data_IF_804208479479
#
_entry.id   IF_804208479479
#
_cell.length_a   1.000
_cell.length_b   1.000
_cell.length_c   1.000
_cell.angle_alpha   90.00
_cell.angle_beta   90.00
_cell.angle_gamma   90.00
#
_symmetry.space_group_name_H-M   'P 1'
#
loop_
_entity.id
_entity.type
_entity.pdbx_description
1 polymer ?
2 non-polymer ?
3 non-polymer ?
4 water ?
#
# COMPACT_ATOMS: atom_id res chain seq x y z
N UNK A 3 3.54 14.99 18.83
CA UNK A 3 3.00 13.85 19.53
C UNK A 3 3.05 12.57 18.72
N UNK A 4 4.06 12.46 17.85
CA UNK A 4 4.20 11.29 17.00
C UNK A 4 4.96 10.18 17.69
N UNK A 5 4.53 8.94 17.45
CA UNK A 5 5.26 7.78 17.94
C UNK A 5 5.23 6.70 16.86
N UNK A 6 6.32 5.96 16.75
CA UNK A 6 6.36 4.85 15.79
C UNK A 6 5.79 3.58 16.40
N UNK A 7 5.56 3.60 17.71
CA UNK A 7 5.02 2.46 18.44
C UNK A 7 3.58 2.65 18.89
N UNK A 8 2.92 3.67 18.33
CA UNK A 8 1.50 3.91 18.57
C UNK A 8 0.84 4.29 17.26
N UNK A 9 -0.48 4.16 17.19
CA UNK A 9 -1.21 4.62 16.01
C UNK A 9 -1.42 6.13 16.11
N UNK A 10 -1.08 6.84 15.03
CA UNK A 10 -1.15 8.30 15.03
C UNK A 10 -2.34 8.78 14.19
N UNK A 11 -3.03 9.81 14.67
CA UNK A 11 -4.13 10.35 13.87
C UNK A 11 -3.61 11.13 12.66
N UNK A 12 -4.51 11.52 11.76
CA UNK A 12 -4.05 12.08 10.50
C UNK A 12 -3.28 13.37 10.73
N UNK A 13 -3.77 14.21 11.65
CA UNK A 13 -3.10 15.48 11.93
C UNK A 13 -1.64 15.21 12.26
N UNK A 14 -1.40 14.15 13.01
CA UNK A 14 -0.05 13.80 13.42
C UNK A 14 0.76 13.18 12.28
N UNK A 15 0.15 12.29 11.50
CA UNK A 15 0.83 11.75 10.33
C UNK A 15 1.19 12.84 9.31
N UNK A 16 0.25 13.75 9.07
CA UNK A 16 0.49 14.86 8.14
C UNK A 16 1.69 15.67 8.60
N UNK A 17 1.72 16.01 9.88
CA UNK A 17 2.84 16.78 10.43
C UNK A 17 4.14 15.99 10.28
N UNK A 18 4.06 14.68 10.46
CA UNK A 18 5.23 13.81 10.35
C UNK A 18 5.80 13.79 8.92
N UNK A 19 4.93 13.79 7.91
CA UNK A 19 5.42 13.76 6.53
C UNK A 19 6.25 15.01 6.25
N UNK A 20 5.84 16.15 6.80
CA UNK A 20 6.57 17.39 6.59
C UNK A 20 7.86 17.39 7.42
N UNK A 21 7.76 16.93 8.66
CA UNK A 21 8.93 16.80 9.54
C UNK A 21 10.04 15.96 8.93
N UNK A 22 9.72 14.75 8.48
CA UNK A 22 10.77 13.84 8.05
C UNK A 22 11.43 14.33 6.75
N UNK A 23 10.68 15.09 5.96
CA UNK A 23 11.22 15.71 4.75
C UNK A 23 12.17 16.86 5.12
N UNK A 24 11.75 17.69 6.07
CA UNK A 24 12.57 18.84 6.47
C UNK A 24 13.88 18.40 7.10
N UNK A 25 13.87 17.26 7.77
CA UNK A 25 15.06 16.75 8.44
C UNK A 25 16.02 16.07 7.47
N UNK A 26 15.50 15.67 6.31
CA UNK A 26 16.28 14.90 5.35
C UNK A 26 16.07 15.40 3.92
N UNK A 27 16.28 16.71 3.68
CA UNK A 27 15.97 17.30 2.38
C UNK A 27 16.77 16.74 1.20
N UNK A 28 17.95 16.19 1.48
CA UNK A 28 18.80 15.64 0.43
C UNK A 28 18.53 14.18 0.13
N UNK A 29 17.66 13.56 0.93
CA UNK A 29 17.28 12.16 0.72
C UNK A 29 15.78 11.97 0.50
N UNK A 30 14.99 12.98 0.87
CA UNK A 30 13.53 12.89 0.75
C UNK A 30 12.91 14.15 0.17
N UNK A 31 12.05 13.99 -0.82
CA UNK A 31 11.19 15.10 -1.25
C UNK A 31 9.72 14.72 -1.19
N UNK A 32 8.88 15.71 -0.98
CA UNK A 32 7.45 15.49 -0.81
C UNK A 32 6.65 16.24 -1.86
N UNK A 33 5.61 15.59 -2.38
CA UNK A 33 4.64 16.25 -3.24
C UNK A 33 3.23 15.84 -2.88
N UNK A 34 2.24 16.57 -3.37
CA UNK A 34 0.85 16.17 -3.25
C UNK A 34 0.34 15.76 -4.62
N UNK A 35 -0.10 14.52 -4.75
CA UNK A 35 -0.53 13.99 -6.04
C UNK A 35 -1.99 14.34 -6.32
N UNK A 36 -2.64 14.97 -5.34
CA UNK A 36 -4.03 15.36 -5.51
C UNK A 36 -4.69 15.67 -4.18
N UNK A 37 -6.01 15.85 -4.20
CA UNK A 37 -6.77 16.05 -2.97
C UNK A 37 -7.92 15.06 -2.85
N UNK A 38 -8.26 14.72 -1.60
CA UNK A 38 -9.33 13.77 -1.32
C UNK A 38 -10.69 14.42 -1.57
N UNK A 39 -11.75 13.66 -1.42
CA UNK A 39 -13.10 14.18 -1.63
C UNK A 39 -13.38 15.35 -0.71
N UNK A 40 -12.81 15.29 0.49
CA UNK A 40 -13.02 16.33 1.49
C UNK A 40 -11.96 17.43 1.46
N UNK A 41 -11.04 17.33 0.51
CA UNK A 41 -10.11 18.41 0.25
C UNK A 41 -8.75 18.31 0.91
N UNK A 42 -8.43 17.15 1.46
CA UNK A 42 -7.16 16.93 2.13
C UNK A 42 -6.07 16.57 1.11
N UNK A 43 -4.87 17.11 1.31
CA UNK A 43 -3.74 16.81 0.43
C UNK A 43 -3.35 15.34 0.53
N UNK A 44 -3.15 14.70 -0.62
CA UNK A 44 -2.65 13.33 -0.64
C UNK A 44 -1.13 13.34 -0.88
N UNK A 45 -0.37 13.09 0.18
CA UNK A 45 1.08 13.24 0.12
C UNK A 45 1.79 12.00 -0.37
N UNK A 46 2.88 12.25 -1.11
CA UNK A 46 3.77 11.19 -1.55
C UNK A 46 5.20 11.58 -1.19
N UNK A 47 5.96 10.64 -0.65
CA UNK A 47 7.35 10.87 -0.31
C UNK A 47 8.25 10.13 -1.29
N UNK A 48 9.27 10.82 -1.79
CA UNK A 48 10.24 10.21 -2.69
C UNK A 48 11.57 10.01 -1.95
N UNK A 49 11.87 8.77 -1.61
CA UNK A 49 13.02 8.46 -0.78
C UNK A 49 14.14 7.85 -1.63
N UNK A 50 15.31 8.48 -1.60
CA UNK A 50 16.43 8.00 -2.39
C UNK A 50 17.48 9.07 -2.62
N UNK A 51 18.70 8.67 -2.93
CA UNK A 51 19.72 9.64 -3.34
C UNK A 51 19.34 10.14 -4.73
N UNK A 52 19.14 11.45 -4.87
CA UNK A 52 18.66 12.00 -6.13
C UNK A 52 19.59 11.68 -7.29
N UNK A 53 19.01 11.41 -8.44
CA UNK A 53 19.80 11.14 -9.63
C UNK A 53 18.94 11.25 -10.86
N UNK A 54 19.54 11.34 -12.05
CA UNK A 54 18.81 11.33 -13.31
C UNK A 54 18.32 9.95 -13.69
N UNK A 55 17.02 9.82 -13.94
CA UNK A 55 16.45 8.61 -14.51
C UNK A 55 16.80 7.37 -13.71
N UNK A 56 16.42 7.36 -12.44
CA UNK A 56 16.53 6.17 -11.60
C UNK A 56 15.25 5.33 -11.73
N UNK A 57 15.38 4.00 -11.67
CA UNK A 57 14.18 3.16 -11.54
C UNK A 57 13.55 3.38 -10.17
N UNK A 58 12.30 2.94 -10.00
CA UNK A 58 11.59 3.20 -8.75
C UNK A 58 10.72 2.03 -8.31
N UNK A 59 10.50 1.94 -7.00
CA UNK A 59 9.46 1.07 -6.46
C UNK A 59 8.38 1.94 -5.81
N UNK A 60 7.12 1.62 -6.04
CA UNK A 60 6.02 2.41 -5.50
C UNK A 60 5.29 1.61 -4.43
N UNK A 61 5.15 2.18 -3.24
CA UNK A 61 4.43 1.52 -2.15
C UNK A 61 3.42 2.46 -1.53
N UNK A 62 2.19 1.98 -1.34
CA UNK A 62 1.21 2.76 -0.59
C UNK A 62 0.66 2.02 0.61
N UNK A 63 0.15 2.78 1.58
CA UNK A 63 -0.56 2.24 2.74
C UNK A 63 -1.91 2.94 2.87
N UNK A 64 -2.78 2.37 3.69
CA UNK A 64 -4.02 3.04 4.05
C UNK A 64 -5.09 3.17 2.97
N UNK A 65 -5.13 2.21 2.04
CA UNK A 65 -6.28 2.10 1.13
C UNK A 65 -7.58 2.00 1.94
N UNK A 66 -7.57 1.12 2.94
CA UNK A 66 -8.75 0.86 3.76
C UNK A 66 -8.60 1.47 5.16
N UNK A 67 -9.60 2.26 5.55
CA UNK A 67 -9.48 3.14 6.71
C UNK A 67 -9.17 2.44 8.03
N UNK A 68 -9.80 1.30 8.25
CA UNK A 68 -9.70 0.60 9.54
C UNK A 68 -8.42 -0.19 9.73
N UNK A 69 -7.62 -0.33 8.67
CA UNK A 69 -6.43 -1.18 8.70
C UNK A 69 -5.22 -0.42 9.22
N UNK A 70 -5.30 -0.03 10.49
CA UNK A 70 -4.39 0.95 11.08
C UNK A 70 -2.91 0.53 11.07
N UNK A 71 -2.63 -0.77 11.07
CA UNK A 71 -1.24 -1.21 11.04
C UNK A 71 -0.59 -0.94 9.68
N UNK A 72 -1.41 -0.80 8.64
CA UNK A 72 -0.91 -0.46 7.33
C UNK A 72 -0.28 0.93 7.35
N UNK A 73 -1.05 1.92 7.80
CA UNK A 73 -0.55 3.28 7.90
C UNK A 73 0.71 3.28 8.77
N UNK A 74 0.69 2.52 9.86
CA UNK A 74 1.81 2.48 10.78
C UNK A 74 3.05 2.00 10.03
N UNK A 75 2.88 1.06 9.13
CA UNK A 75 4.05 0.48 8.49
C UNK A 75 4.78 1.44 7.55
N UNK A 76 4.04 2.20 6.74
CA UNK A 76 4.68 3.16 5.84
C UNK A 76 5.54 4.15 6.63
N UNK A 77 5.08 4.57 7.81
CA UNK A 77 5.87 5.47 8.65
C UNK A 77 7.15 4.79 9.14
N UNK A 78 7.01 3.57 9.65
CA UNK A 78 8.16 2.79 10.09
C UNK A 78 9.17 2.63 8.95
N UNK A 79 8.68 2.30 7.76
CA UNK A 79 9.57 2.07 6.62
C UNK A 79 10.45 3.29 6.34
N UNK A 80 9.84 4.47 6.37
CA UNK A 80 10.57 5.69 6.03
C UNK A 80 11.63 5.99 7.07
N UNK A 81 11.30 5.85 8.36
CA UNK A 81 12.31 6.06 9.38
C UNK A 81 13.47 5.09 9.22
N UNK A 82 13.16 3.83 8.97
CA UNK A 82 14.20 2.81 8.86
C UNK A 82 15.08 3.10 7.64
N UNK A 83 14.47 3.55 6.54
CA UNK A 83 15.23 3.87 5.34
C UNK A 83 16.22 5.00 5.60
N UNK A 84 15.77 6.06 6.26
CA UNK A 84 16.65 7.19 6.54
C UNK A 84 17.71 6.80 7.57
N UNK A 85 17.31 6.08 8.61
CA UNK A 85 18.20 5.74 9.71
C UNK A 85 19.33 4.83 9.27
N UNK A 86 19.03 3.92 8.34
CA UNK A 86 20.01 2.93 7.93
C UNK A 86 20.75 3.30 6.64
N UNK A 87 20.27 4.31 5.92
CA UNK A 87 21.03 4.79 4.77
C UNK A 87 22.34 5.40 5.23
N UNK A 88 23.43 4.94 4.63
CA UNK A 88 24.74 5.40 5.04
C UNK A 88 25.30 4.59 6.19
N UNK A 89 24.52 3.63 6.68
CA UNK A 89 24.96 2.81 7.81
C UNK A 89 24.91 1.31 7.50
N UNK A 90 23.83 0.87 6.85
CA UNK A 90 23.68 -0.54 6.48
C UNK A 90 23.87 -0.67 4.97
N UNK A 91 24.72 -1.60 4.55
CA UNK A 91 25.17 -1.62 3.16
C UNK A 91 24.04 -1.83 2.17
N UNK A 92 23.06 -2.65 2.53
CA UNK A 92 22.00 -2.99 1.59
C UNK A 92 21.02 -1.84 1.32
N UNK A 93 20.55 -1.19 2.39
CA UNK A 93 19.64 -0.06 2.20
C UNK A 93 20.39 1.08 1.53
N UNK A 94 21.68 1.20 1.82
CA UNK A 94 22.49 2.24 1.20
C UNK A 94 22.57 2.00 -0.31
N UNK A 95 22.80 0.75 -0.69
CA UNK A 95 22.78 0.39 -2.10
C UNK A 95 21.40 0.63 -2.72
N UNK A 96 20.36 0.23 -2.00
CA UNK A 96 18.98 0.40 -2.48
C UNK A 96 18.71 1.85 -2.90
N UNK A 97 18.93 2.78 -1.99
CA UNK A 97 18.54 4.17 -2.21
C UNK A 97 19.48 4.89 -3.18
N UNK A 98 20.64 4.31 -3.42
CA UNK A 98 21.55 4.85 -4.42
C UNK A 98 21.13 4.46 -5.84
N UNK A 99 20.59 3.25 -5.98
CA UNK A 99 20.25 2.71 -7.30
C UNK A 99 18.80 2.97 -7.70
N UNK A 100 17.91 3.07 -6.72
CA UNK A 100 16.50 3.30 -7.02
C UNK A 100 15.86 4.29 -6.07
N UNK A 101 14.65 4.74 -6.43
CA UNK A 101 13.84 5.57 -5.55
C UNK A 101 12.66 4.78 -5.01
N UNK A 102 12.30 5.04 -3.75
CA UNK A 102 11.03 4.58 -3.20
C UNK A 102 10.02 5.71 -3.21
N UNK A 103 8.88 5.49 -3.87
CA UNK A 103 7.73 6.37 -3.71
C UNK A 103 6.83 5.78 -2.63
N UNK A 104 6.74 6.47 -1.50
CA UNK A 104 5.90 6.01 -0.39
C UNK A 104 4.69 6.93 -0.19
N UNK A 105 3.49 6.38 -0.35
CA UNK A 105 2.26 7.12 -0.13
C UNK A 105 1.70 6.66 1.22
N UNK A 106 1.92 7.45 2.28
CA UNK A 106 1.68 6.98 3.65
C UNK A 106 0.21 6.64 3.94
N UNK A 107 -0.71 7.45 3.41
CA UNK A 107 -2.13 7.16 3.56
C UNK A 107 -2.86 7.63 2.31
N UNK A 108 -3.47 6.69 1.59
CA UNK A 108 -4.27 7.05 0.41
C UNK A 108 -5.65 7.57 0.81
N UNK A 109 -6.40 6.76 1.56
CA UNK A 109 -7.76 7.10 1.96
C UNK A 109 -7.76 7.91 3.26
N UNK A 110 -7.35 9.17 3.16
CA UNK A 110 -7.23 10.05 4.33
C UNK A 110 -8.60 10.35 4.95
N UNK A 111 -9.60 10.58 4.12
CA UNK A 111 -10.93 10.92 4.63
C UNK A 111 -11.49 9.78 5.48
N UNK A 112 -11.32 8.55 5.00
CA UNK A 112 -11.81 7.41 5.74
C UNK A 112 -11.05 7.22 7.04
N UNK A 113 -9.74 7.44 6.99
CA UNK A 113 -8.91 7.29 8.19
C UNK A 113 -9.32 8.28 9.27
N UNK A 114 -9.54 9.53 8.88
CA UNK A 114 -10.01 10.53 9.83
C UNK A 114 -11.32 10.05 10.45
N UNK A 115 -12.18 9.47 9.61
CA UNK A 115 -13.48 8.99 10.06
C UNK A 115 -13.36 7.86 11.10
N UNK A 116 -12.32 7.03 11.01
CA UNK A 116 -12.18 5.92 11.95
C UNK A 116 -11.69 6.40 13.32
N UNK A 117 -11.14 7.62 13.34
CA UNK A 117 -10.70 8.24 14.58
C UNK A 117 -11.80 9.09 15.23
N UNK A 118 -12.76 9.56 14.42
CA UNK A 118 -13.76 10.49 14.93
C UNK A 118 -15.14 9.86 15.18
N UNK A 119 -15.57 8.96 14.30
CA UNK A 119 -16.96 8.48 14.33
C UNK A 119 -17.15 6.97 14.31
N UNK A 120 -16.35 6.24 13.53
CA UNK A 120 -16.56 4.81 13.38
C UNK A 120 -15.26 4.06 13.07
N UNK A 121 -14.69 3.47 14.11
CA UNK A 121 -13.41 2.76 14.03
C UNK A 121 -13.38 1.70 12.92
N UNK A 122 -14.55 1.18 12.56
CA UNK A 122 -14.63 0.08 11.61
C UNK A 122 -14.96 0.47 10.17
N UNK A 123 -14.90 1.76 9.85
CA UNK A 123 -15.11 2.18 8.47
C UNK A 123 -13.99 1.71 7.55
N UNK A 124 -14.34 1.47 6.28
CA UNK A 124 -13.42 0.90 5.31
C UNK A 124 -13.24 1.77 4.06
N UNK A 125 -14.36 2.25 3.52
CA UNK A 125 -14.41 2.92 2.23
C UNK A 125 -13.95 4.38 2.29
N UNK A 126 -14.03 5.07 1.14
CA UNK A 126 -13.85 6.52 1.12
C UNK A 126 -15.08 7.17 1.76
N UNK A 127 -15.14 8.51 1.75
CA UNK A 127 -16.28 9.19 2.33
C UNK A 127 -16.95 10.15 1.33
N UNK A 128 -16.91 9.78 0.06
CA UNK A 128 -17.58 10.59 -0.97
C UNK A 128 -19.07 10.28 -0.95
N UNK A 129 -19.89 11.25 -1.35
CA UNK A 129 -21.33 11.04 -1.37
C UNK A 129 -21.70 10.26 -2.63
N UNK A 130 -22.88 9.63 -2.59
CA UNK A 130 -23.37 8.87 -3.73
C UNK A 130 -24.74 9.38 -4.12
N UNK A 131 -25.04 9.37 -5.42
CA UNK A 131 -26.30 9.93 -5.90
C UNK A 131 -27.48 9.06 -5.51
N UNK A 132 -28.54 9.69 -5.03
CA UNK A 132 -29.80 9.00 -4.83
C UNK A 132 -29.89 8.21 -3.54
N UNK A 133 -28.81 8.19 -2.76
CA UNK A 133 -28.81 7.43 -1.51
C UNK A 133 -28.09 8.16 -0.39
N UNK A 134 -28.39 7.78 0.84
CA UNK A 134 -27.70 8.33 2.01
C UNK A 134 -26.42 7.55 2.29
N UNK A 135 -26.27 6.40 1.64
CA UNK A 135 -25.09 5.55 1.85
C UNK A 135 -23.83 6.18 1.27
N UNK A 136 -22.77 6.18 2.08
CA UNK A 136 -21.55 6.92 1.77
C UNK A 136 -20.42 5.99 1.33
N UNK A 137 -19.63 6.46 0.36
CA UNK A 137 -18.31 5.89 0.16
C UNK A 137 -18.20 4.78 -0.87
N UNK A 138 -17.01 4.68 -1.44
CA UNK A 138 -16.69 3.65 -2.42
C UNK A 138 -15.46 2.88 -1.91
N UNK A 139 -15.37 1.60 -2.28
CA UNK A 139 -14.20 0.81 -1.95
C UNK A 139 -13.06 1.14 -2.92
N UNK A 140 -12.00 1.79 -2.43
CA UNK A 140 -10.93 2.19 -3.34
C UNK A 140 -10.28 1.01 -4.05
N UNK A 141 -10.27 -0.15 -3.39
CA UNK A 141 -9.65 -1.32 -3.99
C UNK A 141 -10.62 -2.11 -4.85
N UNK A 142 -11.72 -1.47 -5.24
CA UNK A 142 -12.60 -1.99 -6.29
C UNK A 142 -12.82 -0.92 -7.37
N UNK A 143 -12.06 0.16 -7.27
CA UNK A 143 -12.34 1.36 -8.07
C UNK A 143 -11.35 1.57 -9.22
N UNK A 144 -10.46 0.61 -9.44
CA UNK A 144 -9.48 0.72 -10.52
C UNK A 144 -9.92 -0.01 -11.79
N UNK A 145 -9.36 0.42 -12.92
CA UNK A 145 -9.81 -0.05 -14.23
C UNK A 145 -9.22 -1.42 -14.58
N UNK A 146 -9.47 -2.40 -13.74
CA UNK A 146 -9.03 -3.77 -14.00
C UNK A 146 -10.19 -4.73 -13.74
N UNK A 147 -10.76 -5.28 -14.81
CA UNK A 147 -11.96 -6.09 -14.67
C UNK A 147 -13.02 -5.37 -13.85
N UNK A 148 -13.11 -4.06 -14.04
CA UNK A 148 -13.87 -3.21 -13.12
C UNK A 148 -15.31 -3.65 -12.86
N UNK A 149 -15.68 -3.68 -11.59
CA UNK A 149 -17.01 -4.06 -11.12
C UNK A 149 -17.54 -5.40 -11.62
N UNK A 150 -16.65 -6.32 -11.94
CA UNK A 150 -17.06 -7.69 -12.16
C UNK A 150 -17.00 -8.49 -10.86
N UNK A 151 -16.26 -9.60 -10.86
CA UNK A 151 -16.35 -10.56 -9.76
C UNK A 151 -15.72 -10.04 -8.47
N UNK A 152 -16.48 -10.06 -7.39
CA UNK A 152 -15.95 -9.68 -6.09
C UNK A 152 -16.24 -8.24 -5.70
N UNK A 153 -16.99 -7.54 -6.53
CA UNK A 153 -17.35 -6.15 -6.27
C UNK A 153 -18.87 -5.99 -6.28
N UNK A 154 -19.36 -4.95 -5.62
CA UNK A 154 -20.80 -4.70 -5.55
C UNK A 154 -21.21 -3.43 -6.29
N UNK A 155 -22.39 -3.47 -6.90
CA UNK A 155 -22.97 -2.30 -7.55
C UNK A 155 -23.85 -1.52 -6.58
N UNK A 156 -24.00 -2.03 -5.37
CA UNK A 156 -24.78 -1.36 -4.33
C UNK A 156 -23.89 -0.40 -3.55
N UNK A 157 -24.21 0.90 -3.60
CA UNK A 157 -23.44 1.92 -2.88
C UNK A 157 -23.42 1.74 -1.36
N UNK A 158 -24.36 0.96 -0.83
CA UNK A 158 -24.42 0.70 0.60
C UNK A 158 -23.49 -0.44 1.03
N UNK A 159 -22.99 -1.20 0.06
CA UNK A 159 -22.12 -2.34 0.33
C UNK A 159 -20.67 -1.92 0.55
N UNK A 160 -19.93 -2.74 1.30
CA UNK A 160 -18.55 -2.44 1.66
C UNK A 160 -17.59 -2.58 0.48
N UNK A 161 -18.00 -3.34 -0.53
CA UNK A 161 -17.18 -3.52 -1.73
C UNK A 161 -17.77 -2.78 -2.93
N UNK A 162 -18.52 -1.71 -2.66
CA UNK A 162 -19.11 -0.91 -3.73
C UNK A 162 -18.03 -0.43 -4.68
N UNK A 163 -18.20 -0.72 -5.96
CA UNK A 163 -17.15 -0.46 -6.94
C UNK A 163 -17.12 0.99 -7.42
N UNK A 164 -18.14 1.76 -7.05
CA UNK A 164 -18.17 3.17 -7.42
C UNK A 164 -19.01 3.42 -8.66
N UNK A 165 -19.27 4.69 -8.95
CA UNK A 165 -20.16 5.05 -10.05
C UNK A 165 -19.49 4.84 -11.40
N UNK A 166 -18.17 4.75 -11.38
CA UNK A 166 -17.37 4.47 -12.56
C UNK A 166 -15.93 4.21 -12.13
N UNK A 167 -15.13 3.64 -13.01
CA UNK A 167 -13.73 3.39 -12.68
C UNK A 167 -13.01 4.72 -12.44
N UNK A 168 -12.25 4.79 -11.36
CA UNK A 168 -11.53 6.00 -10.98
C UNK A 168 -12.46 7.17 -10.67
N UNK A 169 -13.68 6.84 -10.28
CA UNK A 169 -14.65 7.86 -9.89
C UNK A 169 -14.16 8.63 -8.66
N UNK A 170 -13.37 7.97 -7.81
CA UNK A 170 -12.87 8.60 -6.58
C UNK A 170 -11.63 9.44 -6.85
N UNK A 171 -11.58 10.65 -6.29
CA UNK A 171 -10.45 11.53 -6.51
C UNK A 171 -9.14 10.85 -6.09
N UNK A 172 -9.20 10.05 -5.04
CA UNK A 172 -8.01 9.43 -4.47
C UNK A 172 -7.40 8.40 -5.41
N UNK A 173 -8.24 7.57 -6.01
CA UNK A 173 -7.78 6.53 -6.93
C UNK A 173 -7.39 7.13 -8.27
N UNK A 174 -8.12 8.16 -8.69
CA UNK A 174 -7.77 8.88 -9.91
C UNK A 174 -6.35 9.44 -9.75
N UNK A 175 -6.09 10.05 -8.61
CA UNK A 175 -4.78 10.65 -8.35
C UNK A 175 -3.65 9.60 -8.42
N UNK A 176 -3.89 8.43 -7.84
CA UNK A 176 -2.85 7.40 -7.80
C UNK A 176 -2.58 6.85 -9.19
N UNK A 177 -3.66 6.52 -9.90
CA UNK A 177 -3.54 6.01 -11.27
C UNK A 177 -2.86 7.03 -12.17
N UNK A 178 -3.25 8.30 -12.03
CA UNK A 178 -2.62 9.38 -12.79
C UNK A 178 -1.11 9.41 -12.55
N UNK A 179 -0.70 9.37 -11.29
CA UNK A 179 0.71 9.45 -10.98
C UNK A 179 1.47 8.28 -11.60
N UNK A 180 0.94 7.08 -11.46
CA UNK A 180 1.60 5.91 -12.00
C UNK A 180 1.69 5.97 -13.53
N UNK A 181 0.62 6.37 -14.19
CA UNK A 181 0.62 6.51 -15.65
C UNK A 181 1.73 7.46 -16.09
N UNK A 182 1.80 8.61 -15.43
CA UNK A 182 2.77 9.64 -15.77
C UNK A 182 4.21 9.21 -15.48
N UNK A 183 4.37 8.16 -14.69
CA UNK A 183 5.69 7.72 -14.27
C UNK A 183 5.93 6.24 -14.59
N UNK A 184 5.25 5.74 -15.61
CA UNK A 184 5.23 4.30 -15.88
C UNK A 184 6.58 3.74 -16.26
N UNK A 185 7.41 4.56 -16.91
CA UNK A 185 8.71 4.11 -17.40
C UNK A 185 9.72 3.83 -16.29
N UNK A 186 9.51 4.44 -15.12
CA UNK A 186 10.45 4.28 -14.02
C UNK A 186 10.04 3.20 -13.02
N UNK A 187 8.74 2.98 -12.87
CA UNK A 187 8.25 2.12 -11.79
C UNK A 187 8.35 0.63 -12.13
N UNK A 188 9.19 -0.08 -11.39
CA UNK A 188 9.48 -1.49 -11.64
C UNK A 188 8.65 -2.42 -10.75
N UNK A 189 8.18 -1.92 -9.63
CA UNK A 189 7.38 -2.72 -8.71
C UNK A 189 6.32 -1.87 -8.03
N UNK A 190 5.19 -2.50 -7.71
CA UNK A 190 4.11 -1.86 -6.97
C UNK A 190 3.77 -2.71 -5.75
N UNK A 191 3.79 -2.09 -4.58
CA UNK A 191 3.49 -2.78 -3.32
C UNK A 191 2.38 -2.03 -2.59
N UNK A 192 1.30 -2.73 -2.27
CA UNK A 192 0.19 -2.08 -1.62
C UNK A 192 -0.14 -2.79 -0.30
N UNK A 193 -0.16 -2.02 0.79
CA UNK A 193 -0.16 -2.60 2.12
C UNK A 193 -1.56 -2.60 2.74
N UNK A 194 -2.04 -3.78 3.14
CA UNK A 194 -3.34 -3.96 3.79
C UNK A 194 -3.17 -4.74 5.10
N UNK A 195 -4.25 -4.89 5.86
CA UNK A 195 -4.33 -5.94 6.89
C UNK A 195 -5.79 -6.39 6.95
N UNK A 196 -6.08 -7.55 7.52
CA UNK A 196 -5.11 -8.49 8.07
C UNK A 196 -5.29 -9.85 7.39
N UNK A 197 -4.41 -10.79 7.73
CA UNK A 197 -4.54 -12.21 7.35
C UNK A 197 -3.18 -12.88 7.14
N UNK A 198 -2.12 -12.07 7.10
CA UNK A 198 -0.77 -12.59 6.92
C UNK A 198 -0.64 -13.32 5.59
N UNK A 199 -0.67 -12.55 4.50
CA UNK A 199 -0.59 -13.09 3.16
C UNK A 199 0.26 -12.17 2.29
N UNK A 200 0.91 -12.75 1.27
CA UNK A 200 1.38 -11.98 0.13
C UNK A 200 0.62 -12.42 -1.11
N UNK A 201 -0.13 -11.49 -1.71
CA UNK A 201 -0.94 -11.78 -2.88
C UNK A 201 -0.36 -11.14 -4.13
N UNK A 202 -0.52 -11.82 -5.27
CA UNK A 202 -0.23 -11.22 -6.57
C UNK A 202 -1.36 -11.54 -7.56
N UNK A 203 -1.31 -10.98 -8.78
CA UNK A 203 -2.42 -11.16 -9.72
C UNK A 203 -2.66 -12.62 -10.09
N UNK A 204 -3.89 -12.96 -10.47
CA UNK A 204 -4.98 -11.99 -10.60
C UNK A 204 -6.04 -12.17 -9.53
N UNK A 205 -6.79 -11.10 -9.28
CA UNK A 205 -7.93 -11.14 -8.36
C UNK A 205 -9.27 -10.93 -9.08
N UNK A 206 -9.24 -10.30 -10.25
CA UNK A 206 -10.48 -10.05 -10.97
C UNK A 206 -10.88 -11.20 -11.88
N UNK A 207 -9.95 -12.14 -12.07
CA UNK A 207 -10.22 -13.37 -12.81
C UNK A 207 -9.37 -14.51 -12.24
N UNK A 208 -9.76 -15.75 -12.52
CA UNK A 208 -9.02 -16.91 -12.03
C UNK A 208 -7.83 -17.27 -12.92
N UNK A 209 -7.65 -16.55 -14.02
CA UNK A 209 -6.51 -16.78 -14.90
C UNK A 209 -5.20 -16.41 -14.20
N UNK A 210 -4.11 -17.00 -14.66
CA UNK A 210 -2.79 -16.76 -14.07
C UNK A 210 -1.97 -15.81 -14.93
N UNK A 211 -1.20 -14.91 -14.27
CA UNK A 211 -0.34 -13.96 -14.99
C UNK A 211 0.76 -14.66 -15.77
N UNK A 212 1.26 -13.99 -16.80
CA UNK A 212 2.29 -14.57 -17.66
C UNK A 212 3.51 -15.06 -16.87
N UNK A 213 3.88 -14.34 -15.82
CA UNK A 213 5.05 -14.69 -15.03
C UNK A 213 4.67 -15.31 -13.69
N UNK A 214 3.62 -16.11 -13.69
CA UNK A 214 3.11 -16.72 -12.48
C UNK A 214 4.18 -17.49 -11.71
N UNK A 215 4.97 -18.28 -12.44
CA UNK A 215 5.97 -19.13 -11.81
C UNK A 215 7.03 -18.30 -11.07
N UNK A 216 7.37 -17.16 -11.64
CA UNK A 216 8.35 -16.27 -11.04
C UNK A 216 7.79 -15.57 -9.81
N UNK A 217 6.55 -15.10 -9.91
CA UNK A 217 5.92 -14.38 -8.80
C UNK A 217 5.72 -15.30 -7.60
N UNK A 218 5.38 -16.56 -7.87
CA UNK A 218 5.17 -17.52 -6.80
C UNK A 218 6.46 -17.80 -6.07
N UNK A 219 7.55 -17.99 -6.81
CA UNK A 219 8.84 -18.24 -6.19
C UNK A 219 9.30 -17.04 -5.37
N UNK A 220 9.02 -15.83 -5.86
CA UNK A 220 9.42 -14.62 -5.17
C UNK A 220 8.64 -14.45 -3.87
N UNK A 221 7.32 -14.65 -3.93
CA UNK A 221 6.49 -14.57 -2.74
C UNK A 221 6.90 -15.64 -1.74
N UNK A 222 7.15 -16.86 -2.24
CA UNK A 222 7.57 -17.96 -1.37
C UNK A 222 8.83 -17.56 -0.62
N UNK A 223 9.79 -16.97 -1.33
CA UNK A 223 11.06 -16.58 -0.72
C UNK A 223 10.86 -15.42 0.26
N UNK A 224 9.93 -14.52 -0.06
CA UNK A 224 9.71 -13.34 0.76
C UNK A 224 9.04 -13.69 2.08
N UNK A 225 8.10 -14.63 2.07
CA UNK A 225 7.45 -15.02 3.31
C UNK A 225 8.41 -15.83 4.17
N UNK A 226 9.29 -16.59 3.53
CA UNK A 226 10.35 -17.30 4.24
C UNK A 226 11.24 -16.31 4.98
N UNK A 227 11.65 -15.25 4.29
CA UNK A 227 12.48 -14.22 4.90
C UNK A 227 11.76 -13.53 6.05
N UNK A 228 10.48 -13.19 5.85
CA UNK A 228 9.70 -12.53 6.88
C UNK A 228 9.67 -13.36 8.17
N UNK A 229 9.53 -14.67 8.03
CA UNK A 229 9.33 -15.55 9.17
C UNK A 229 10.59 -15.67 10.04
N UNK A 230 11.75 -15.38 9.46
CA UNK A 230 13.02 -15.59 10.15
C UNK A 230 13.12 -14.83 11.48
N UNK A 231 12.41 -13.71 11.60
CA UNK A 231 12.58 -12.86 12.77
C UNK A 231 11.75 -13.32 13.96
N UNK A 232 10.45 -13.52 13.76
CA UNK A 232 9.56 -13.91 14.86
C UNK A 232 8.72 -15.15 14.56
N UNK A 233 8.99 -15.78 13.43
CA UNK A 233 8.28 -17.00 13.08
C UNK A 233 6.86 -16.78 12.57
N UNK A 234 6.55 -15.55 12.18
CA UNK A 234 5.21 -15.25 11.68
C UNK A 234 4.99 -15.90 10.32
N UNK A 235 3.90 -16.64 10.21
CA UNK A 235 3.63 -17.45 9.03
C UNK A 235 2.64 -16.81 8.07
N UNK A 236 3.09 -16.56 6.84
CA UNK A 236 2.25 -16.01 5.79
C UNK A 236 1.92 -17.10 4.80
N UNK A 237 0.74 -17.03 4.20
CA UNK A 237 0.43 -17.79 2.99
C UNK A 237 0.58 -16.86 1.80
N UNK A 238 0.53 -17.41 0.59
CA UNK A 238 0.78 -16.59 -0.60
C UNK A 238 0.23 -17.23 -1.85
N UNK A 239 0.04 -16.41 -2.88
CA UNK A 239 -0.45 -16.90 -4.15
C UNK A 239 -1.29 -15.86 -4.87
N UNK A 240 -1.91 -16.23 -6.00
CA UNK A 240 -2.82 -15.36 -6.76
C UNK A 240 -4.03 -14.97 -5.90
N UNK A 241 -4.43 -13.72 -6.01
CA UNK A 241 -5.43 -13.18 -5.11
C UNK A 241 -6.73 -13.97 -5.09
N UNK A 242 -7.21 -14.35 -6.27
CA UNK A 242 -8.55 -14.91 -6.41
C UNK A 242 -8.70 -16.25 -5.68
N UNK A 243 -7.69 -17.11 -5.79
CA UNK A 243 -7.78 -18.42 -5.17
C UNK A 243 -7.23 -18.41 -3.74
N UNK A 244 -6.38 -17.42 -3.45
CA UNK A 244 -5.70 -17.39 -2.15
C UNK A 244 -6.54 -16.77 -1.04
N UNK A 245 -7.40 -15.82 -1.39
CA UNK A 245 -8.39 -15.31 -0.45
C UNK A 245 -9.80 -15.35 -1.05
N UNK A 246 -10.05 -14.45 -2.00
CA UNK A 246 -11.30 -14.43 -2.75
C UNK A 246 -11.16 -13.50 -3.96
N UNK A 247 -12.01 -13.69 -4.99
CA UNK A 247 -11.92 -12.78 -6.14
C UNK A 247 -12.30 -11.35 -5.73
N UNK A 248 -11.56 -10.38 -6.29
CA UNK A 248 -11.81 -8.99 -5.97
C UNK A 248 -11.42 -8.10 -7.16
N UNK A 249 -12.37 -7.90 -8.07
CA UNK A 249 -12.11 -7.14 -9.28
C UNK A 249 -11.93 -5.67 -8.97
N UNK A 250 -11.12 -4.99 -9.78
CA UNK A 250 -10.95 -3.56 -9.59
C UNK A 250 -9.83 -3.18 -8.64
N UNK A 251 -8.94 -4.14 -8.37
CA UNK A 251 -7.85 -3.91 -7.44
C UNK A 251 -6.71 -3.13 -8.04
N UNK A 252 -5.98 -2.40 -7.22
CA UNK A 252 -4.87 -1.58 -7.71
C UNK A 252 -3.66 -2.41 -8.09
N UNK A 253 -3.48 -3.56 -7.46
CA UNK A 253 -2.36 -4.42 -7.82
C UNK A 253 -2.56 -5.02 -9.20
N UNK A 254 -3.78 -5.43 -9.51
CA UNK A 254 -4.05 -5.98 -10.83
C UNK A 254 -3.92 -4.88 -11.88
N UNK A 255 -4.42 -3.69 -11.59
CA UNK A 255 -4.37 -2.60 -12.55
C UNK A 255 -2.92 -2.19 -12.82
N UNK A 256 -2.11 -2.15 -11.77
CA UNK A 256 -0.70 -1.84 -11.92
C UNK A 256 -0.04 -2.88 -12.83
N UNK A 257 -0.36 -4.14 -12.61
CA UNK A 257 0.25 -5.22 -13.37
C UNK A 257 -0.09 -5.13 -14.85
N UNK A 258 -1.37 -4.93 -15.16
CA UNK A 258 -1.81 -4.84 -16.54
C UNK A 258 -1.35 -3.55 -17.21
N UNK A 259 -0.78 -2.64 -16.43
CA UNK A 259 -0.08 -1.49 -16.99
C UNK A 259 1.34 -1.87 -17.41
N UNK A 260 1.77 -3.05 -16.97
CA UNK A 260 3.10 -3.52 -17.33
C UNK A 260 4.06 -3.63 -16.15
N UNK A 261 3.61 -3.24 -14.97
CA UNK A 261 4.45 -3.39 -13.78
C UNK A 261 4.37 -4.84 -13.32
N UNK A 262 5.45 -5.57 -13.58
CA UNK A 262 5.44 -7.03 -13.54
C UNK A 262 5.58 -7.60 -12.13
N UNK A 263 6.09 -6.78 -11.22
CA UNK A 263 6.16 -7.17 -9.81
C UNK A 263 5.15 -6.36 -9.00
N UNK A 264 3.98 -6.94 -8.81
CA UNK A 264 2.87 -6.26 -8.15
C UNK A 264 2.34 -7.16 -7.04
N UNK A 265 2.42 -6.67 -5.80
CA UNK A 265 2.06 -7.48 -4.65
C UNK A 265 1.13 -6.72 -3.70
N UNK A 266 0.14 -7.42 -3.16
CA UNK A 266 -0.62 -6.94 -2.02
C UNK A 266 -0.16 -7.65 -0.75
N UNK A 267 0.19 -6.88 0.27
CA UNK A 267 0.50 -7.44 1.58
C UNK A 267 -0.70 -7.36 2.52
N UNK A 268 -0.97 -8.47 3.22
CA UNK A 268 -1.92 -8.44 4.34
C UNK A 268 -1.14 -8.72 5.62
N UNK A 269 -1.00 -7.71 6.47
CA UNK A 269 -0.15 -7.83 7.66
C UNK A 269 -0.85 -8.57 8.81
N UNK A 270 -0.27 -8.54 10.01
CA UNK A 270 -0.83 -9.24 11.16
C UNK A 270 -2.23 -8.68 11.48
N UNK A 271 -3.07 -9.46 12.18
CA UNK A 271 -2.75 -10.83 12.55
C UNK A 271 -3.57 -11.80 11.70
N UNK A 272 -4.08 -12.87 12.28
CA UNK A 272 -4.95 -13.78 11.56
C UNK A 272 -6.32 -13.88 12.21
N UNK A 273 -6.73 -12.80 12.89
CA UNK A 273 -8.08 -12.71 13.40
C UNK A 273 -8.25 -12.66 14.91
N UNK A 274 -7.19 -12.89 15.67
CA UNK A 274 -7.31 -12.82 17.12
C UNK A 274 -7.77 -11.43 17.54
N UNK A 275 -7.16 -10.41 16.93
CA UNK A 275 -7.54 -9.02 17.17
C UNK A 275 -8.00 -8.35 15.88
N UNK A 276 -7.60 -8.92 14.74
CA UNK A 276 -8.02 -8.39 13.47
C UNK A 276 -7.52 -6.97 13.19
N UNK A 277 -8.43 -6.05 12.87
CA UNK A 277 -8.04 -4.68 12.57
C UNK A 277 -7.60 -3.94 13.82
N UNK A 278 -8.03 -4.42 14.98
CA UNK A 278 -7.72 -3.75 16.23
C UNK A 278 -6.46 -4.35 16.84
N UNK A 279 -5.38 -4.35 16.06
CA UNK A 279 -4.13 -4.95 16.48
C UNK A 279 -3.53 -4.12 17.61
N UNK A 280 -3.16 -4.77 18.72
CA UNK A 280 -2.65 -4.03 19.88
C UNK A 280 -1.40 -3.22 19.54
N UNK A 281 -1.29 -2.02 20.08
CA UNK A 281 -0.13 -1.18 19.80
C UNK A 281 1.17 -1.85 20.22
N UNK A 282 1.10 -2.75 21.19
CA UNK A 282 2.31 -3.44 21.63
C UNK A 282 2.91 -4.33 20.55
N UNK A 283 2.13 -4.61 19.50
CA UNK A 283 2.59 -5.42 18.38
C UNK A 283 3.10 -4.63 17.17
N UNK A 284 3.03 -3.30 17.23
CA UNK A 284 3.40 -2.52 16.05
C UNK A 284 4.86 -2.72 15.63
N UNK A 285 5.77 -2.60 16.59
CA UNK A 285 7.21 -2.67 16.30
C UNK A 285 7.58 -4.03 15.69
N UNK A 286 7.18 -5.10 16.35
CA UNK A 286 7.50 -6.43 15.86
C UNK A 286 6.89 -6.67 14.47
N UNK A 287 5.64 -6.25 14.28
CA UNK A 287 5.00 -6.39 12.97
C UNK A 287 5.77 -5.64 11.88
N UNK A 288 6.21 -4.42 12.18
CA UNK A 288 6.89 -3.60 11.19
C UNK A 288 8.30 -4.13 10.90
N UNK A 289 9.01 -4.58 11.93
CA UNK A 289 10.34 -5.13 11.76
C UNK A 289 10.36 -6.34 10.82
N UNK A 290 9.45 -7.28 11.01
CA UNK A 290 9.44 -8.46 10.16
C UNK A 290 9.00 -8.12 8.74
N UNK A 291 8.08 -7.17 8.61
CA UNK A 291 7.59 -6.78 7.30
C UNK A 291 8.72 -6.10 6.49
N UNK A 292 9.54 -5.29 7.16
CA UNK A 292 10.72 -4.69 6.54
C UNK A 292 11.58 -5.72 5.80
N UNK A 293 11.71 -6.91 6.39
CA UNK A 293 12.58 -7.92 5.79
C UNK A 293 12.02 -8.40 4.46
N UNK A 294 10.71 -8.52 4.36
CA UNK A 294 10.10 -8.95 3.10
C UNK A 294 10.20 -7.85 2.04
N UNK A 295 9.97 -6.61 2.43
CA UNK A 295 10.05 -5.50 1.48
C UNK A 295 11.47 -5.36 0.93
N UNK A 296 12.45 -5.54 1.80
CA UNK A 296 13.85 -5.43 1.38
C UNK A 296 14.26 -6.61 0.50
N UNK A 297 13.69 -7.78 0.77
CA UNK A 297 13.95 -8.93 -0.09
C UNK A 297 13.44 -8.68 -1.50
N UNK A 298 12.22 -8.18 -1.61
CA UNK A 298 11.65 -7.93 -2.92
C UNK A 298 12.41 -6.81 -3.63
N UNK A 299 12.89 -5.83 -2.88
CA UNK A 299 13.62 -4.73 -3.48
C UNK A 299 14.95 -5.21 -4.06
N UNK A 300 15.67 -6.02 -3.29
CA UNK A 300 16.95 -6.55 -3.74
C UNK A 300 16.73 -7.41 -4.98
N UNK A 301 15.64 -8.15 -5.01
CA UNK A 301 15.33 -8.99 -6.16
C UNK A 301 15.10 -8.10 -7.38
N UNK A 302 14.31 -7.04 -7.22
CA UNK A 302 13.99 -6.16 -8.33
C UNK A 302 15.23 -5.52 -8.95
N UNK A 303 16.16 -5.10 -8.10
CA UNK A 303 17.39 -4.48 -8.58
C UNK A 303 18.20 -5.44 -9.43
N UNK A 304 18.09 -6.72 -9.13
CA UNK A 304 18.82 -7.73 -9.87
C UNK A 304 18.07 -8.24 -11.09
N UNK A 305 16.88 -7.68 -11.34
CA UNK A 305 16.05 -8.13 -12.45
C UNK A 305 15.41 -6.97 -13.19
N UNK A 306 16.19 -5.92 -13.42
CA UNK A 306 15.70 -4.74 -14.11
C UNK A 306 15.54 -5.00 -15.60
#
# INVERSE_FOLDING_TARGET
TTGHSYEKYNNWETIEAWTKQVTSENPDLISRTAIGTTFLGNNIYLLKVGKPGPNKPAIFMDCGFHAREWISHAFCQWFVREAVLTYGYESHMTEFLNKLDFYVLPVLNIDGYIYTWTKNRMWRKTRSTNAGTTCIGTDPNRNFDAGWCTTGASTDPCDETYCGSAAESEKETKALADFIRNNLSSIKAYLTIHSYSQMILYPYSYDYKLPENNAELNNLAKAAVKELATLYGTKYTYGPGATTIYPAAGGSDDWAYDQGIKYSFTFELRDKGRYGFILPESQIQATCEETMLAIKYVTNYVLGHL
#
